data_IF_366996587047
#
_entry.id   IF_366996587047
#
_cell.length_a   1.000
_cell.length_b   1.000
_cell.length_c   1.000
_cell.angle_alpha   90.00
_cell.angle_beta   90.00
_cell.angle_gamma   90.00
#
_symmetry.space_group_name_H-M   'P 1'
#
loop_
_entity.id
_entity.type
_entity.pdbx_description
1 polymer ?
#
# COMPACT_ATOMS: atom_id res chain seq x y z
N UNK A 1 12.74 22.16 -12.27
CA UNK A 1 12.68 22.54 -10.87
C UNK A 1 11.66 23.46 -10.81
N UNK A 2 11.35 24.67 -10.47
CA UNK A 2 10.10 25.22 -10.08
C UNK A 2 8.73 24.21 -9.73
N UNK A 3 8.47 23.71 -11.09
CA UNK A 3 7.16 22.61 -11.29
C UNK A 3 7.25 21.40 -10.28
N UNK A 4 8.21 21.07 -9.61
CA UNK A 4 8.48 19.78 -8.74
C UNK A 4 8.62 20.74 -7.31
N UNK A 5 9.18 21.68 -7.30
CA UNK A 5 8.96 22.36 -6.07
C UNK A 5 7.31 22.72 -5.67
N UNK A 6 6.19 22.92 -6.99
CA UNK A 6 5.40 23.61 -6.33
C UNK A 6 4.12 22.56 -6.35
N UNK A 7 4.63 21.15 -6.69
CA UNK A 7 4.05 19.57 -7.38
C UNK A 7 4.36 19.27 -5.75
N UNK A 8 5.34 18.50 -5.97
CA UNK A 8 6.04 17.17 -5.00
C UNK A 8 6.42 17.63 -4.26
N UNK A 9 7.03 18.98 -3.95
CA UNK A 9 7.59 19.23 -2.99
C UNK A 9 6.60 20.59 -1.64
N UNK A 10 5.46 20.52 -2.25
CA UNK A 10 4.39 21.42 -2.22
C UNK A 10 3.75 20.58 -0.62
N UNK A 11 3.25 21.66 0.35
CA UNK A 11 2.11 21.24 1.34
C UNK A 11 1.31 19.72 1.52
N UNK A 12 0.42 20.48 -0.11
CA UNK A 12 -0.45 19.17 -0.73
C UNK A 12 -0.03 18.19 -0.95
N UNK A 13 0.98 18.11 -1.54
CA UNK A 13 1.91 16.28 -1.33
C UNK A 13 2.43 15.81 -0.24
N UNK A 14 2.74 16.50 0.79
CA UNK A 14 3.20 16.40 2.13
C UNK A 14 1.96 16.10 2.50
N UNK A 15 0.76 16.39 2.72
CA UNK A 15 -0.59 16.20 3.08
C UNK A 15 -0.78 14.60 3.06
N UNK A 16 -1.16 14.65 1.27
CA UNK A 16 -1.52 13.11 0.81
C UNK A 16 -0.82 11.97 1.25
N UNK A 17 0.81 12.15 1.34
CA UNK A 17 1.34 11.37 2.00
C UNK A 17 1.75 11.67 3.36
N UNK A 18 1.29 12.22 4.51
CA UNK A 18 1.11 12.08 5.77
C UNK A 18 0.58 10.92 6.34
N UNK A 19 0.76 10.42 7.23
CA UNK A 19 0.78 9.04 8.06
C UNK A 19 -0.14 9.26 8.75
N UNK A 20 -1.55 8.89 9.11
CA UNK A 20 -2.33 8.89 10.72
C UNK A 20 -1.68 8.18 11.58
N UNK A 21 -2.22 8.61 13.09
CA UNK A 21 -1.89 8.30 13.94
C UNK A 21 -2.72 6.81 13.57
N UNK A 22 -3.79 6.72 13.46
CA UNK A 22 -5.21 5.63 13.45
C UNK A 22 -5.54 5.61 11.83
N UNK A 23 -5.43 4.21 11.54
CA UNK A 23 -6.59 3.94 10.10
C UNK A 23 -7.92 4.51 10.14
N UNK A 24 -8.78 4.53 11.96
CA UNK A 24 -10.30 4.59 11.57
C UNK A 24 -10.66 2.90 11.00
N UNK A 25 -11.14 4.00 9.86
CA UNK A 25 -12.44 3.10 9.06
C UNK A 25 -11.77 2.34 7.66
N UNK A 26 -10.85 2.95 7.69
CA UNK A 26 -9.85 2.39 6.00
C UNK A 26 -9.52 1.22 6.01
N UNK A 27 -9.70 0.42 4.96
CA UNK A 27 -10.38 1.33 3.80
C UNK A 27 -11.55 1.39 2.99
N UNK A 28 -12.80 1.11 4.41
CA UNK A 28 -14.12 1.13 4.10
C UNK A 28 -14.73 2.68 3.61
N UNK A 29 -13.74 3.58 4.09
CA UNK A 29 -14.45 5.22 3.86
C UNK A 29 -13.52 5.60 3.49
N UNK A 30 -12.22 4.75 2.54
CA UNK A 30 -11.91 5.77 1.54
C UNK A 30 -12.51 6.35 -0.27
N UNK A 31 -12.62 7.49 -0.16
CA UNK A 31 -13.45 7.79 -1.84
C UNK A 31 -12.60 7.70 -2.80
N UNK A 32 -13.12 7.73 -4.04
CA UNK A 32 -12.55 7.73 -5.23
C UNK A 32 -12.16 8.89 -5.34
N UNK A 33 -12.47 10.04 -4.71
CA UNK A 33 -12.10 11.40 -5.33
C UNK A 33 -10.69 12.03 -5.18
N UNK A 34 -9.84 11.14 -4.61
CA UNK A 34 -8.19 11.00 -4.41
C UNK A 34 -7.41 10.59 -5.16
N UNK A 35 -8.10 9.58 -6.02
CA UNK A 35 -7.72 9.11 -7.39
C UNK A 35 -7.72 9.45 -8.04
N UNK A 36 -9.05 10.30 -8.53
CA UNK A 36 -9.79 11.29 -9.75
C UNK A 36 -8.50 12.18 -9.83
N UNK A 37 -8.28 12.84 -8.20
CA UNK A 37 -7.42 14.21 -8.63
C UNK A 37 -6.23 14.33 -8.89
N UNK A 38 -5.86 12.89 -8.36
CA UNK A 38 -4.66 12.11 -8.71
C UNK A 38 -4.37 12.30 -9.89
N UNK A 39 -5.57 11.56 -10.56
CA UNK A 39 -5.08 10.82 -12.21
C UNK A 39 -4.99 12.59 -12.66
N UNK A 40 -6.02 13.79 -12.61
CA UNK A 40 -6.29 14.57 -13.33
C UNK A 40 -5.36 15.68 -13.43
N UNK A 41 -4.20 16.01 -11.81
CA UNK A 41 -3.31 16.17 -11.48
C UNK A 41 -1.91 15.92 -12.58
N UNK A 42 -1.60 14.35 -12.85
CA UNK A 42 -0.75 13.65 -13.44
C UNK A 42 -1.17 13.88 -15.17
N UNK A 43 -2.19 14.04 -15.64
CA UNK A 43 -2.23 14.71 -16.99
C UNK A 43 -2.04 16.21 -17.42
N UNK A 44 -2.28 16.94 -16.42
CA UNK A 44 -1.92 18.40 -16.19
C UNK A 44 -0.57 18.61 -16.25
N UNK A 45 0.20 17.82 -15.79
CA UNK A 45 2.03 17.81 -15.60
C UNK A 45 2.55 17.44 -16.79
N UNK A 46 2.07 16.05 -17.41
CA UNK A 46 2.50 15.69 -18.57
C UNK A 46 1.97 16.45 -19.64
N UNK A 47 0.65 17.24 -19.79
CA UNK A 47 0.76 18.27 -20.85
C UNK A 47 1.69 19.57 -20.58
N UNK A 48 2.03 19.90 -19.34
CA UNK A 48 3.08 20.47 -19.30
C UNK A 48 4.62 20.29 -19.17
N UNK A 49 4.94 19.49 -19.18
CA UNK A 49 5.88 18.84 -19.84
C UNK A 49 5.97 18.74 -21.05
N UNK A 50 5.22 18.44 -21.81
CA UNK A 50 5.25 18.19 -23.22
C UNK A 50 4.48 19.48 -23.82
N UNK A 51 4.87 20.33 -23.23
CA UNK A 51 4.64 22.37 -23.92
C UNK A 51 3.22 21.85 -24.91
N UNK A 52 1.68 21.04 -24.41
CA UNK A 52 0.56 20.64 -24.76
C UNK A 52 -0.19 21.13 -23.70
N UNK A 53 -0.09 22.42 -22.82
CA UNK A 53 -1.02 22.92 -22.21
C UNK A 53 -1.62 23.71 -22.63
N UNK A 54 -3.48 24.05 -22.17
CA UNK A 54 -3.86 25.31 -22.22
C UNK A 54 -4.59 26.05 -20.95
N UNK A 55 -5.14 27.24 -21.18
CA UNK A 55 -5.70 28.01 -20.06
C UNK A 55 -6.53 27.30 -19.06
N UNK A 56 -6.84 26.09 -19.66
CA UNK A 56 -7.85 25.21 -18.91
C UNK A 56 -6.64 24.25 -17.68
N UNK A 57 -5.28 23.91 -17.99
CA UNK A 57 -4.41 23.76 -17.00
C UNK A 57 -3.42 24.08 -16.01
N UNK A 58 -4.03 25.88 -16.24
CA UNK A 58 -3.33 26.73 -15.08
C UNK A 58 -3.44 26.67 -14.13
N UNK A 59 -4.74 26.60 -13.53
CA UNK A 59 -5.98 26.61 -12.53
C UNK A 59 -5.39 25.47 -11.93
N UNK A 60 -4.43 25.32 -10.71
CA UNK A 60 -3.93 24.09 -10.62
C UNK A 60 -4.32 23.97 -8.98
N UNK A 61 -4.59 24.70 -8.63
CA UNK A 61 -4.81 25.11 -6.97
C UNK A 61 -5.67 24.27 -6.62
N UNK A 62 -7.37 24.52 -6.81
CA UNK A 62 -7.95 23.62 -6.51
C UNK A 62 -8.00 22.29 -6.49
N UNK A 63 -7.45 21.74 -7.95
CA UNK A 63 -6.64 20.30 -7.64
C UNK A 63 -5.46 19.97 -6.65
N UNK A 64 -4.38 20.67 -5.76
CA UNK A 64 -3.81 20.73 -4.98
C UNK A 64 -4.29 20.87 -3.72
N UNK A 65 -5.66 21.42 -3.65
CA UNK A 65 -6.56 21.33 -2.69
C UNK A 65 -7.49 20.06 -2.03
N UNK A 66 -7.66 19.48 -3.28
CA UNK A 66 -8.40 18.12 -3.33
C UNK A 66 -7.42 17.25 -3.24
N UNK A 67 -6.06 16.68 -3.46
CA UNK A 67 -5.41 15.78 -3.22
C UNK A 67 -4.78 15.53 -1.84
N UNK A 68 -5.15 16.83 -1.03
CA UNK A 68 -4.63 16.42 0.61
C UNK A 68 -5.58 15.98 1.70
N UNK A 69 -5.91 15.05 0.90
CA UNK A 69 -7.25 14.04 1.72
C UNK A 69 -6.30 12.80 2.60
N UNK A 70 -4.88 12.74 2.38
CA UNK A 70 -3.61 11.59 2.93
C UNK A 70 -4.23 10.42 2.81
N UNK A 71 -4.59 10.30 1.45
CA UNK A 71 -5.29 9.27 1.03
C UNK A 71 -4.21 8.10 0.99
N UNK A 72 -3.11 8.93 0.53
CA UNK A 72 -1.07 8.43 0.32
C UNK A 72 -0.66 7.80 1.45
N UNK A 73 -0.54 8.62 2.64
CA UNK A 73 -0.67 8.26 3.94
C UNK A 73 -1.69 7.04 4.52
N UNK A 74 -2.63 6.83 4.58
CA UNK A 74 -3.72 5.86 4.67
C UNK A 74 -2.84 4.73 4.34
N UNK A 75 -2.73 4.76 3.14
CA UNK A 75 -2.17 3.79 1.99
C UNK A 75 -0.83 3.38 2.60
N UNK A 76 -0.10 4.09 2.98
CA UNK A 76 1.23 3.49 3.08
C UNK A 76 1.30 3.12 4.81
N UNK A 77 0.09 3.75 5.90
CA UNK A 77 0.23 2.98 6.74
C UNK A 77 -0.37 1.83 6.98
N UNK A 78 -1.69 1.26 6.03
CA UNK A 78 -2.21 -0.10 6.23
C UNK A 78 -1.22 -0.54 5.68
N UNK A 79 -0.56 -0.07 4.44
CA UNK A 79 0.81 -1.35 4.20
C UNK A 79 2.12 -2.21 5.17
N UNK A 80 2.21 -0.59 5.78
CA UNK A 80 3.12 -1.01 7.13
C UNK A 80 2.56 -1.81 8.31
N UNK A 81 1.30 -1.63 8.15
CA UNK A 81 0.29 -2.50 9.32
C UNK A 81 -0.05 -3.85 9.04
N UNK A 82 -0.05 -4.28 7.72
CA UNK A 82 -0.13 -5.07 7.13
C UNK A 82 1.32 -6.24 6.79
N UNK A 83 2.04 -5.74 6.73
CA UNK A 83 3.35 -5.65 6.61
C UNK A 83 3.79 -6.72 8.46
N UNK A 84 3.75 -5.58 8.64
CA UNK A 84 3.95 -6.59 10.61
C UNK A 84 3.20 -7.08 10.79
N UNK A 85 1.70 -7.21 10.38
CA UNK A 85 1.30 -8.49 11.32
C UNK A 85 1.27 -9.71 10.86
N UNK A 86 1.63 -9.79 9.18
CA UNK A 86 1.82 -10.97 8.42
C UNK A 86 2.95 -11.41 8.97
N UNK A 87 4.20 -10.78 9.26
CA UNK A 87 5.61 -10.99 9.34
C UNK A 87 5.69 -11.74 10.93
N UNK A 88 4.99 -11.37 11.74
CA UNK A 88 4.66 -11.81 13.31
C UNK A 88 3.99 -13.30 13.49
N UNK A 89 2.59 -12.93 12.28
CA UNK A 89 1.91 -14.07 12.27
C UNK A 89 2.61 -15.17 11.58
N UNK A 90 3.65 -14.83 10.68
CA UNK A 90 4.44 -16.16 9.87
C UNK A 90 5.75 -16.52 10.64
N UNK A 91 5.94 -15.63 11.95
CA UNK A 91 6.86 -15.75 12.66
C UNK A 91 6.21 -16.80 13.82
N UNK A 92 5.54 -17.10 14.02
CA UNK A 92 5.12 -17.60 15.44
C UNK A 92 4.62 -18.81 14.47
N UNK A 93 3.94 -19.19 13.33
CA UNK A 93 3.46 -20.46 12.73
C UNK A 93 4.96 -20.99 12.54
N UNK A 94 5.52 -20.24 11.99
CA UNK A 94 7.32 -21.19 11.53
C UNK A 94 7.97 -21.67 12.65
N UNK A 95 7.94 -21.04 13.83
CA UNK A 95 8.38 -21.30 14.99
C UNK A 95 7.52 -22.49 15.69
N UNK A 96 6.75 -22.40 15.81
CA UNK A 96 5.58 -23.90 16.76
C UNK A 96 5.48 -24.95 15.43
N UNK A 97 5.97 -24.99 14.37
CA UNK A 97 5.96 -26.02 13.13
C UNK A 97 7.68 -26.41 13.87
N UNK A 98 8.62 -25.57 13.73
CA UNK A 98 9.79 -26.18 13.69
C UNK A 98 9.98 -26.77 15.10
N UNK A 99 8.86 -26.86 15.71
CA UNK A 99 8.93 -27.07 18.05
C UNK A 99 7.94 -28.53 17.70
N UNK A 100 8.00 -28.96 16.28
CA UNK A 100 6.65 -29.83 16.01
C UNK A 100 5.40 -29.88 16.36
N UNK A 101 4.98 -28.82 16.73
CA UNK A 101 3.39 -28.56 17.82
C UNK A 101 2.41 -29.21 17.05
N UNK A 102 2.32 -28.80 15.46
CA UNK A 102 1.31 -28.85 14.68
C UNK A 102 1.54 -30.24 14.16
N UNK A 103 2.75 -31.00 13.81
CA UNK A 103 2.71 -31.90 13.30
C UNK A 103 3.65 -33.15 14.04
N UNK A 104 3.08 -34.00 14.91
CA UNK A 104 3.92 -35.23 15.27
C UNK A 104 4.01 -36.81 14.69
N UNK A 105 4.90 -37.23 14.56
CA UNK A 105 4.91 -38.33 13.89
C UNK A 105 4.28 -38.76 13.07
N UNK A 106 3.88 -37.61 12.07
CA UNK A 106 3.63 -37.50 10.31
C UNK A 106 1.44 -37.70 10.44
N UNK A 107 1.32 -37.05 11.86
CA UNK A 107 0.17 -37.15 12.06
C UNK A 107 0.09 -35.74 12.76
N UNK A 108 -1.15 -34.85 12.31
CA UNK A 108 -1.43 -33.52 12.79
C UNK A 108 -1.90 -33.88 14.18
N UNK A 109 -1.30 -32.69 14.84
CA UNK A 109 -2.06 -32.56 16.22
C UNK A 109 -3.49 -32.05 16.36
N UNK A 110 -3.98 -32.01 17.65
CA UNK A 110 -4.98 -31.01 18.33
C UNK A 110 -4.83 -29.63 17.74
N UNK A 111 -4.07 -29.36 18.48
CA UNK A 111 -3.08 -27.91 18.13
C UNK A 111 -3.01 -27.51 17.01
N UNK A 112 -2.49 -28.58 15.62
CA UNK A 112 -2.25 -28.10 14.54
C UNK A 112 -3.75 -28.06 13.70
N UNK A 113 -4.78 -28.65 13.94
CA UNK A 113 -5.87 -28.93 13.79
C UNK A 113 -6.99 -27.70 14.02
N UNK A 114 -6.80 -27.33 15.04
CA UNK A 114 -7.29 -25.88 15.74
C UNK A 114 -6.69 -24.95 14.98
N UNK A 115 -5.45 -24.92 14.61
CA UNK A 115 -4.45 -23.55 14.33
C UNK A 115 -5.14 -23.26 12.87
N UNK A 116 -5.04 -24.22 12.14
CA UNK A 116 -5.51 -24.41 10.66
C UNK A 116 -6.98 -24.32 10.50
N UNK A 117 -7.77 -24.42 10.99
CA UNK A 117 -9.15 -23.89 11.18
C UNK A 117 -9.67 -22.48 11.49
N UNK A 118 -8.45 -21.84 12.74
CA UNK A 118 -8.61 -20.50 13.15
C UNK A 118 -7.90 -19.40 12.06
N UNK A 119 -6.70 -19.81 11.55
CA UNK A 119 -6.40 -19.04 10.29
C UNK A 119 -7.15 -18.84 8.95
N UNK A 120 -7.62 -20.60 8.68
CA UNK A 120 -8.57 -20.36 7.67
C UNK A 120 -10.28 -19.55 7.39
N UNK A 121 -10.37 -19.93 8.84
CA UNK A 121 -11.68 -18.72 9.18
C UNK A 121 -11.72 -17.43 9.15
N UNK A 122 -10.37 -16.92 9.81
CA UNK A 122 -10.35 -15.46 10.31
C UNK A 122 -9.24 -14.68 8.87
N UNK A 123 -8.18 -15.52 8.13
CA UNK A 123 -7.20 -15.23 7.61
C UNK A 123 -8.32 -14.71 6.01
N UNK A 124 -8.83 -16.20 5.74
CA UNK A 124 -9.71 -15.89 4.85
C UNK A 124 -10.76 -14.41 4.92
N UNK A 125 -11.77 -14.80 5.59
CA UNK A 125 -12.93 -14.07 5.60
C UNK A 125 -12.61 -12.30 5.91
N UNK A 126 -11.58 -11.95 7.02
CA UNK A 126 -11.71 -10.81 7.51
C UNK A 126 -10.17 -10.47 6.91
N UNK A 127 -8.96 -10.86 7.07
CA UNK A 127 -7.81 -10.63 6.91
C UNK A 127 -7.44 -9.93 5.13
N UNK A 128 -7.19 -11.54 4.66
CA UNK A 128 -7.12 -11.62 3.09
C UNK A 128 -8.67 -10.20 2.67
N UNK A 129 -9.96 -10.08 2.68
CA UNK A 129 -10.82 -9.47 2.24
C UNK A 129 -10.26 -7.92 2.89
N UNK A 130 -9.56 -7.42 3.66
CA UNK A 130 -9.47 -6.41 3.91
C UNK A 130 -8.09 -5.76 3.29
N UNK A 131 -6.70 -6.74 3.07
CA UNK A 131 -6.00 -6.60 2.32
C UNK A 131 -5.95 -6.42 0.77
N UNK A 132 -7.05 -7.12 0.48
CA UNK A 132 -7.25 -7.13 -1.23
C UNK A 132 -8.20 -5.39 -1.15
N UNK A 133 -8.40 -4.90 -0.63
CA UNK A 133 -9.96 -3.40 -0.07
C UNK A 133 -8.25 -2.52 -0.18
N UNK A 134 -7.50 -2.77 0.59
CA UNK A 134 -6.14 -1.99 0.47
C UNK A 134 -5.09 -2.06 -0.69
N UNK A 135 -4.91 -3.36 -1.11
CA UNK A 135 -4.09 -3.15 -2.37
C UNK A 135 -5.33 -2.89 -3.33
N UNK A 136 -6.69 -2.98 -3.76
CA UNK A 136 -7.23 -2.05 -4.62
C UNK A 136 -7.12 -0.82 -4.74
N UNK A 137 -7.23 -0.19 -3.25
CA UNK A 137 -6.35 1.43 -3.25
C UNK A 137 -5.22 1.98 -3.52
N UNK A 138 -4.17 1.06 -3.65
CA UNK A 138 -3.16 1.00 -4.19
C UNK A 138 -3.01 0.90 -5.95
N UNK A 139 -3.75 0.22 -6.51
CA UNK A 139 -4.10 -0.08 -8.09
C UNK A 139 -4.46 1.10 -8.34
N UNK A 140 -5.68 2.04 -7.47
CA UNK A 140 -6.60 3.09 -8.11
C UNK A 140 -5.89 4.18 -8.08
N UNK A 141 -4.91 4.54 -7.30
CA UNK A 141 -3.46 5.72 -7.21
C UNK A 141 -1.85 5.66 -8.06
N UNK A 142 -2.04 4.35 -8.44
CA UNK A 142 -0.39 3.82 -8.90
C UNK A 142 0.25 3.91 -10.17
N UNK A 143 -1.16 3.93 -11.30
CA UNK A 143 -0.73 4.46 -12.41
C UNK A 143 -0.32 6.20 -12.48
N UNK A 144 -1.40 6.72 -11.52
CA UNK A 144 -1.28 7.93 -12.10
C UNK A 144 -0.28 8.34 -11.02
N UNK A 145 0.29 8.21 -9.85
CA UNK A 145 1.90 8.57 -8.91
C UNK A 145 2.66 8.00 -9.94
N UNK A 146 2.79 7.04 -10.54
CA UNK A 146 3.89 6.91 -11.57
C UNK A 146 4.21 7.79 -12.75
N UNK A 147 3.11 7.74 -13.65
CA UNK A 147 2.78 9.12 -14.43
C UNK A 147 3.45 10.39 -14.23
N UNK A 148 2.82 10.42 -12.43
CA UNK A 148 3.32 12.32 -12.47
C UNK A 148 4.38 12.25 -12.12
N UNK A 149 5.06 11.45 -11.21
CA UNK A 149 6.80 11.10 -10.74
C UNK A 149 7.39 10.91 -11.85
N UNK A 150 7.83 10.00 -12.72
CA UNK A 150 7.93 10.03 -14.12
C UNK A 150 8.31 11.26 -14.89
N UNK A 151 7.46 12.07 -14.90
CA UNK A 151 7.35 13.66 -15.49
C UNK A 151 8.48 14.20 -14.77
N UNK A 152 8.08 14.03 -13.55
CA UNK A 152 9.53 14.75 -13.03
C UNK A 152 10.80 14.17 -12.59
N UNK A 153 10.73 13.50 -12.56
CA UNK A 153 12.02 12.38 -12.17
C UNK A 153 13.25 13.77 -12.74
N UNK A 154 13.52 14.07 -13.40
CA UNK A 154 15.02 14.94 -13.98
C UNK A 154 14.98 15.87 -13.28
N UNK A 155 14.06 16.98 -12.50
CA UNK A 155 14.17 17.77 -12.00
C UNK A 155 14.02 17.04 -10.03
N UNK A 156 13.69 15.87 -9.89
CA UNK A 156 13.62 15.64 -8.36
C UNK A 156 15.34 15.29 -7.92
N UNK A 157 15.30 16.18 -6.41
CA UNK A 157 16.23 15.86 -5.78
C UNK A 157 16.68 14.31 -5.95
N UNK A 158 17.56 13.64 -5.34
CA UNK A 158 18.11 12.44 -4.79
C UNK A 158 17.41 11.92 -3.27
N UNK A 159 16.81 12.59 -2.55
CA UNK A 159 16.30 12.40 -1.44
C UNK A 159 15.01 12.38 -1.55
N UNK A 160 14.49 12.72 -2.59
CA UNK A 160 13.10 12.79 -3.08
C UNK A 160 12.90 11.38 -3.55
N UNK A 161 13.75 10.74 -4.87
CA UNK A 161 13.83 9.73 -5.06
C UNK A 161 13.79 8.42 -3.83
N UNK A 162 14.98 8.79 -3.15
CA UNK A 162 15.37 7.49 -1.96
C UNK A 162 14.35 7.52 -1.78
N UNK A 163 13.39 8.83 -1.13
CA UNK A 163 12.16 8.00 -0.67
C UNK A 163 11.29 7.28 -1.33
N UNK A 164 10.71 8.15 -2.41
CA UNK A 164 9.86 7.18 -3.34
C UNK A 164 10.31 5.22 -3.59
N UNK A 165 11.88 5.32 -3.67
CA UNK A 165 11.83 3.68 -3.86
C UNK A 165 11.50 2.94 -2.29
N UNK A 166 11.75 3.93 -1.12
CA UNK A 166 11.23 3.13 0.05
C UNK A 166 10.23 2.93 0.29
N UNK A 167 9.42 3.98 0.01
CA UNK A 167 7.62 4.30 -0.12
C UNK A 167 7.22 3.16 -1.05
N UNK A 168 7.84 3.08 -2.68
CA UNK A 168 7.09 2.03 -3.57
C UNK A 168 7.49 0.55 -2.83
N UNK A 169 8.37 0.14 -1.98
CA UNK A 169 9.00 -1.29 -1.30
C UNK A 169 7.91 -1.43 -0.19
N UNK A 170 7.62 -0.71 0.66
CA UNK A 170 6.39 -1.06 1.44
C UNK A 170 5.15 -1.04 0.99
N UNK A 171 4.85 -0.27 0.15
CA UNK A 171 3.18 -0.38 -0.94
C UNK A 171 3.49 -1.56 -1.61
N UNK A 172 4.80 -2.06 -2.39
CA UNK A 172 4.72 -3.90 -2.71
C UNK A 172 4.54 -5.07 -1.73
N UNK A 173 4.70 -4.31 -0.42
CA UNK A 173 4.22 -5.60 0.32
C UNK A 173 2.89 -5.81 0.93
N UNK A 174 1.73 -4.96 0.11
CA UNK A 174 0.83 -5.17 -0.34
C UNK A 174 -0.13 -6.69 -1.24
N UNK A 175 0.93 -6.95 -1.93
CA UNK A 175 1.04 -7.74 -2.85
C UNK A 175 1.72 -9.09 -2.24
N UNK A 176 2.67 -8.87 -1.73
CA UNK A 176 4.08 -9.90 -1.32
C UNK A 176 3.49 -10.65 -0.24
N UNK A 177 3.37 -9.89 0.96
CA UNK A 177 2.74 -10.46 2.70
C UNK A 177 2.06 -11.36 2.44
N UNK A 178 0.50 -11.01 1.87
CA UNK A 178 -0.55 -12.00 1.80
C UNK A 178 -0.12 -13.20 1.02
N UNK A 179 0.71 -13.18 -0.07
CA UNK A 179 1.02 -14.30 -0.54
C UNK A 179 1.91 -15.27 0.44
N UNK A 180 2.88 -14.66 0.75
CA UNK A 180 4.22 -15.50 1.57
C UNK A 180 3.41 -16.13 2.78
N UNK A 181 2.35 -15.17 3.59
CA UNK A 181 1.34 -15.83 4.47
C UNK A 181 0.80 -17.14 4.21
N UNK A 182 -0.10 -17.25 3.05
CA UNK A 182 -0.60 -18.23 2.43
C UNK A 182 0.45 -19.34 2.36
N UNK A 183 1.95 -19.19 2.14
CA UNK A 183 2.47 -20.12 1.63
C UNK A 183 3.26 -20.67 3.18
N UNK A 184 3.45 -19.57 3.82
CA UNK A 184 3.68 -20.27 5.31
C UNK A 184 2.62 -21.23 6.22
N UNK A 185 1.38 -20.64 5.93
CA UNK A 185 0.34 -21.58 6.29
C UNK A 185 0.21 -22.77 6.15
N UNK A 186 0.53 -22.87 4.52
CA UNK A 186 0.35 -24.59 3.76
C UNK A 186 1.82 -25.11 4.56
N UNK A 187 2.70 -24.61 4.44
CA UNK A 187 3.81 -25.09 4.91
C UNK A 187 3.65 -25.47 6.32
N UNK A 188 3.23 -24.77 7.15
CA UNK A 188 3.30 -24.84 8.80
C UNK A 188 2.45 -25.95 9.12
N UNK A 189 1.07 -26.06 8.30
CA UNK A 189 -0.34 -26.89 8.83
C UNK A 189 -0.35 -27.82 7.84
N UNK A 190 -0.18 -28.11 6.44
CA UNK A 190 -1.04 -28.82 5.72
C UNK A 190 0.00 -29.58 5.71
N UNK A 191 1.31 -30.06 5.65
CA UNK A 191 2.35 -30.87 5.59
C UNK A 191 2.66 -31.51 6.93
N UNK A 192 1.67 -32.56 7.20
CA UNK A 192 2.07 -33.51 7.96
C UNK A 192 2.31 -34.97 7.22
#
# INVERSE_FOLDING_TARGET
>A
QRIFTAILDGPEWRDFWEQPATLGRYPETASGDAAQSLWVLSQRVLRFSNRTWSAEDENIEPLLASIRANAGGQLLTAALLQASALDQANHILNTAHEQGRYCQNGKRTDVGTISKTIVTKFFAADIQAWSAQVSQRHYEIQTALSALESALTDVAPAAYRSWMEKRDAVLQQLYTGPREHVHTVQRALDNC
#
